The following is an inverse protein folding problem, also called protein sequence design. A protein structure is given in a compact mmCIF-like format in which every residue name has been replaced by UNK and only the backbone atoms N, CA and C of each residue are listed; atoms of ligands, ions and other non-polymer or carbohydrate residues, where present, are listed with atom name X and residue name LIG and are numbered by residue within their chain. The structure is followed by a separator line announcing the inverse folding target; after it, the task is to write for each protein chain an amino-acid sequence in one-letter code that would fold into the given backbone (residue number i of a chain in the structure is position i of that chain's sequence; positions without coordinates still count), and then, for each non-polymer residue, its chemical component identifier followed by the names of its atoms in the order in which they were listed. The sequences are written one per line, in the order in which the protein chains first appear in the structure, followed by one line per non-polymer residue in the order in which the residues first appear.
data_IF_282571286767
#
_entry.id   IF_282571286767
#
_cell.length_a   1.000
_cell.length_b   1.000
_cell.length_c   1.000
_cell.angle_alpha   90.00
_cell.angle_beta   90.00
_cell.angle_gamma   90.00
#
_symmetry.space_group_name_H-M   'P 1'
#
loop_
_entity.id
_entity.type
_entity.pdbx_description
1 polymer ?
#
# COMPACT_ATOMS: atom_id res chain seq x y z
N UNK A 1 24.83 -8.42 1.38
CA UNK A 1 24.80 -9.06 0.24
C UNK A 1 26.39 -9.52 -0.52
N UNK A 2 27.27 -8.53 -0.28
CA UNK A 2 28.82 -8.64 -1.08
C UNK A 2 29.93 -9.44 -0.59
N UNK A 3 29.44 -10.03 0.41
CA UNK A 3 30.84 -10.86 1.24
C UNK A 3 30.29 -12.07 1.14
N UNK A 4 28.88 -12.42 1.28
CA UNK A 4 28.32 -14.07 0.46
C UNK A 4 28.73 -14.27 -0.53
N UNK A 5 28.73 -13.20 -1.84
CA UNK A 5 29.40 -13.49 -3.27
C UNK A 5 30.28 -14.02 -3.27
N UNK A 6 31.14 -12.48 -2.47
CA UNK A 6 32.60 -12.84 -2.79
C UNK A 6 33.02 -14.43 -2.44
N UNK A 7 32.74 -14.87 -0.86
CA UNK A 7 33.03 -16.03 -0.46
C UNK A 7 32.90 -16.52 -1.74
N UNK A 8 31.53 -17.02 -2.48
CA UNK A 8 31.10 -18.02 -3.22
C UNK A 8 32.28 -17.91 -4.52
N UNK A 9 32.55 -16.61 -5.58
CA UNK A 9 33.23 -16.86 -6.24
C UNK A 9 34.76 -16.97 -5.62
N UNK A 10 35.52 -17.01 -4.49
CA UNK A 10 36.63 -17.37 -4.38
C UNK A 10 36.73 -18.75 -4.03
N UNK A 11 35.84 -19.41 -3.75
CA UNK A 11 35.33 -20.81 -3.40
C UNK A 11 34.94 -21.48 -4.91
N UNK A 12 34.62 -21.28 -6.03
CA UNK A 12 35.06 -21.53 -7.29
C UNK A 12 36.48 -21.17 -7.79
N UNK A 13 36.88 -21.69 -8.48
CA UNK A 13 38.14 -21.40 -9.09
C UNK A 13 38.24 -20.08 -10.07
N UNK A 14 37.28 -19.36 -9.54
CA UNK A 14 36.39 -18.16 -10.86
C UNK A 14 37.93 -17.05 -10.42
N UNK A 15 38.11 -16.44 -11.55
CA UNK A 15 38.87 -15.16 -11.12
C UNK A 15 38.35 -13.82 -10.51
N UNK A 16 38.77 -13.59 -9.74
CA UNK A 16 38.90 -12.74 -8.04
C UNK A 16 37.50 -11.24 -8.31
N UNK A 17 36.85 -11.52 -7.68
CA UNK A 17 35.98 -10.08 -7.76
C UNK A 17 36.46 -8.82 -8.03
N UNK A 18 36.87 -8.44 -9.39
CA UNK A 18 37.77 -7.13 -9.84
C UNK A 18 36.60 -6.09 -9.35
N UNK A 19 37.82 -5.01 -8.98
CA UNK A 19 36.79 -3.73 -8.88
C UNK A 19 36.31 -2.94 -10.12
N UNK A 20 35.18 -2.09 -10.06
CA UNK A 20 34.02 -2.44 -10.77
C UNK A 20 34.91 -1.62 -12.21
N UNK A 21 35.70 -0.39 -12.17
CA UNK A 21 36.81 -0.19 -12.98
C UNK A 21 37.33 -1.07 -13.77
N UNK A 22 38.09 -2.28 -13.41
CA UNK A 22 38.96 -3.13 -13.51
C UNK A 22 37.74 -4.33 -14.31
N UNK A 23 36.93 -4.53 -13.97
CA UNK A 23 36.18 -5.58 -15.11
C UNK A 23 35.48 -4.27 -16.07
N UNK A 24 34.84 -3.56 -15.91
CA UNK A 24 34.75 -2.63 -16.84
C UNK A 24 35.59 -2.62 -18.02
N UNK A 25 36.97 -2.30 -17.41
CA UNK A 25 37.97 -2.43 -18.93
C UNK A 25 38.45 -3.46 -19.23
N UNK A 26 38.49 -4.47 -18.67
CA UNK A 26 38.72 -5.85 -19.23
C UNK A 26 37.28 -6.23 -19.70
N UNK A 27 36.41 -6.25 -19.99
CA UNK A 27 35.31 -6.02 -20.84
C UNK A 27 35.36 -5.30 -21.80
N UNK A 28 35.52 -4.30 -21.68
CA UNK A 28 35.99 -3.56 -23.03
C UNK A 28 37.25 -3.76 -23.57
N UNK A 29 38.04 -4.05 -23.07
CA UNK A 29 39.06 -4.63 -24.38
C UNK A 29 39.01 -5.92 -24.78
N UNK A 30 38.48 -6.71 -24.06
CA UNK A 30 37.45 -8.05 -25.05
C UNK A 30 36.88 -7.67 -26.15
N UNK A 31 36.07 -7.00 -25.87
CA UNK A 31 34.62 -6.78 -27.07
C UNK A 31 35.46 -6.05 -27.96
N UNK A 32 36.64 -5.40 -27.53
CA UNK A 32 37.41 -4.74 -29.20
C UNK A 32 38.70 -5.43 -29.48
N UNK A 33 38.67 -6.93 -29.16
CA UNK A 33 39.88 -8.14 -29.42
C UNK A 33 41.17 -7.84 -28.93
N UNK A 34 41.37 -7.08 -27.56
CA UNK A 34 42.53 -6.57 -27.59
C UNK A 34 43.31 -7.69 -26.24
N UNK A 35 44.23 -8.34 -26.83
CA UNK A 35 44.81 -9.44 -25.31
C UNK A 35 45.35 -8.97 -25.03
N UNK A 36 45.14 -8.75 -23.40
CA UNK A 36 45.88 -8.39 -22.29
C UNK A 36 45.58 -9.42 -21.22
N UNK A 37 46.64 -9.17 -19.81
CA UNK A 37 46.40 -9.85 -18.61
C UNK A 37 46.43 -8.40 -17.95
N UNK A 38 45.72 -9.17 -16.34
CA UNK A 38 45.74 -7.79 -15.67
C UNK A 38 47.10 -8.75 -14.54
N UNK A 39 47.85 -7.25 -14.00
CA UNK A 39 48.99 -7.29 -13.18
C UNK A 39 48.47 -8.27 -11.80
N UNK A 40 47.22 -8.28 -11.35
CA UNK A 40 46.94 -9.59 -10.35
C UNK A 40 46.45 -10.99 -10.67
N UNK A 41 46.70 -10.93 -12.42
CA UNK A 41 46.65 -12.55 -12.55
C UNK A 41 48.27 -13.41 -13.06
N UNK A 42 48.82 -13.00 -13.34
CA UNK A 42 50.33 -12.92 -13.21
C UNK A 42 51.51 -12.89 -12.45
N UNK A 43 51.18 -12.23 -11.27
CA UNK A 43 51.65 -12.47 -9.88
C UNK A 43 51.39 -13.26 -8.90
N UNK A 44 52.68 -14.43 -8.58
CA UNK A 44 52.49 -15.09 -7.52
C UNK A 44 53.22 -14.80 -6.22
N UNK A 45 53.00 -15.12 -5.32
CA UNK A 45 54.44 -14.86 -4.15
C UNK A 45 54.49 -16.17 -3.86
N UNK A 46 55.92 -16.52 -3.53
CA UNK A 46 56.54 -17.58 -3.61
C UNK A 46 56.85 -17.80 -1.97
N UNK A 47 56.93 -17.04 -1.29
CA UNK A 47 57.35 -17.09 0.12
C UNK A 47 55.77 -16.52 0.89
N UNK A 48 55.01 -17.11 1.38
CA UNK A 48 53.81 -16.89 2.19
C UNK A 48 53.99 -16.00 3.38
N UNK A 49 55.25 -15.65 4.30
CA UNK A 49 55.84 -14.04 4.82
C UNK A 49 55.91 -13.38 4.99
N UNK A 50 56.23 -13.05 3.11
CA UNK A 50 56.52 -12.17 2.49
C UNK A 50 54.66 -11.45 1.85
N UNK A 51 53.40 -12.08 2.24
CA UNK A 51 52.67 -11.71 1.38
C UNK A 51 52.18 -10.48 1.71
N UNK A 52 52.17 -10.16 2.80
CA UNK A 52 51.62 -9.01 2.91
C UNK A 52 52.11 -7.76 2.65
N UNK A 53 53.52 -8.16 2.88
CA UNK A 53 55.02 -7.11 2.59
C UNK A 53 54.74 -6.48 0.58
N UNK A 54 54.84 -7.86 0.03
CA UNK A 54 54.35 -7.62 -1.44
C UNK A 54 52.75 -6.97 -2.05
N UNK A 55 51.81 -7.73 -1.30
CA UNK A 55 50.63 -6.80 -0.95
C UNK A 55 50.30 -5.34 -0.89
N UNK A 56 51.22 -4.91 0.02
CA UNK A 56 51.43 -3.50 0.45
C UNK A 56 52.26 -2.59 -0.43
N UNK A 57 53.07 -3.28 -0.88
CA UNK A 57 53.79 -2.65 -1.90
C UNK A 57 52.88 -2.55 -4.07
N UNK A 58 52.47 -3.40 -3.89
CA UNK A 58 51.35 -3.45 -5.17
C UNK A 58 50.29 -3.37 -4.99
N UNK A 59 49.74 -2.87 -4.25
CA UNK A 59 48.13 -2.77 -3.69
C UNK A 59 47.39 -1.98 -4.31
N UNK A 60 48.40 -0.78 -5.00
CA UNK A 60 47.76 0.52 -6.02
C UNK A 60 47.87 -0.21 -7.46
N UNK A 61 48.58 -0.87 -7.63
CA UNK A 61 48.73 -1.91 -9.57
C UNK A 61 48.41 -2.97 -9.52
N UNK A 62 47.49 -3.26 -8.56
CA UNK A 62 46.56 -4.30 -8.67
C UNK A 62 45.61 -4.76 -9.63
N UNK A 63 45.08 -3.19 -10.28
CA UNK A 63 44.52 -2.90 -11.70
C UNK A 63 45.10 -2.79 -12.72
N UNK A 64 47.03 -2.58 -12.64
CA UNK A 64 47.44 -2.79 -13.88
C UNK A 64 47.10 -3.25 -14.91
N UNK A 65 47.07 -3.17 -16.35
CA UNK A 65 46.83 -3.99 -17.70
C UNK A 65 47.63 -4.08 -18.56
N UNK A 66 48.13 -4.92 -18.58
CA UNK A 66 49.42 -5.55 -19.29
C UNK A 66 49.02 -5.84 -20.81
N UNK A 67 49.23 -5.22 -21.92
CA UNK A 67 48.76 -5.62 -23.48
C UNK A 67 50.00 -6.72 -23.90
N UNK A 68 49.12 -7.52 -24.42
CA UNK A 68 50.49 -8.54 -25.29
C UNK A 68 51.22 -8.17 -26.23
N UNK A 69 50.05 -7.16 -27.09
CA UNK A 69 50.83 -6.44 -28.56
C UNK A 69 50.71 -4.97 -27.76
N UNK A 70 51.86 -4.14 -27.99
CA UNK A 70 52.33 -3.07 -27.81
C UNK A 70 51.68 -2.20 -28.76
N UNK A 71 51.44 -2.95 -29.91
CA UNK A 71 50.81 -2.35 -31.05
C UNK A 71 48.79 -1.70 -30.91
N UNK A 72 48.55 -2.20 -30.11
CA UNK A 72 47.21 -2.45 -29.20
C UNK A 72 47.21 -1.02 -28.59
N UNK A 73 48.19 -0.33 -27.76
CA UNK A 73 48.40 0.83 -27.15
C UNK A 73 47.29 1.90 -27.73
N UNK A 74 47.29 2.60 -28.70
CA UNK A 74 46.26 3.57 -29.18
C UNK A 74 44.96 3.22 -29.00
N UNK A 75 44.53 1.33 -28.89
CA UNK A 75 42.92 1.72 -29.00
C UNK A 75 42.71 1.59 -27.38
N UNK A 76 43.76 0.76 -27.10
CA UNK A 76 43.38 0.69 -25.18
C UNK A 76 43.36 1.88 -24.96
N UNK A 77 44.00 2.97 -24.93
CA UNK A 77 44.39 4.22 -24.03
C UNK A 77 42.63 5.40 -24.73
N UNK A 78 42.48 5.19 -25.79
CA UNK A 78 40.86 5.34 -26.66
C UNK A 78 39.84 4.91 -25.48
N UNK A 79 40.35 3.53 -25.46
CA UNK A 79 39.06 2.82 -23.96
C UNK A 79 39.09 3.51 -22.89
N UNK A 80 40.02 3.56 -22.63
CA UNK A 80 40.48 3.72 -21.21
C UNK A 80 40.20 5.34 -20.47
N UNK A 81 40.30 6.48 -21.80
CA UNK A 81 39.89 7.61 -21.79
C UNK A 81 38.32 7.42 -21.46
N UNK A 82 37.69 6.74 -22.79
CA UNK A 82 36.16 6.58 -22.45
C UNK A 82 35.69 6.00 -21.06
N UNK A 83 36.35 4.60 -20.61
CA UNK A 83 35.88 4.59 -19.47
C UNK A 83 36.39 4.76 -18.10
N UNK A 84 37.36 6.22 -18.34
CA UNK A 84 37.46 6.97 -17.25
C UNK A 84 38.47 5.92 -16.16
N UNK A 85 39.30 5.33 -16.88
CA UNK A 85 40.52 4.17 -16.45
C UNK A 85 41.28 4.69 -15.38
N UNK A 86 41.38 4.90 -14.39
CA UNK A 86 42.32 5.29 -13.69
C UNK A 86 43.81 4.57 -13.29
N UNK A 87 43.83 3.60 -13.73
CA UNK A 87 44.64 2.76 -13.53
C UNK A 87 46.11 2.67 -14.59
N UNK A 88 47.26 2.55 -14.96
CA UNK A 88 48.12 2.16 -15.76
C UNK A 88 47.62 0.77 -17.10
N UNK A 89 48.04 1.27 -18.08
CA UNK A 89 48.01 0.18 -19.00
C UNK A 89 49.16 0.51 -19.80
N UNK A 90 49.69 -0.29 -19.83
CA UNK A 90 51.41 -1.08 -19.87
C UNK A 90 51.75 -2.07 -21.41
N UNK A 91 52.25 -1.30 -22.15
CA UNK A 91 52.25 -2.20 -23.85
C UNK A 91 53.66 -2.81 -23.46
N UNK A 92 54.73 -2.03 -22.92
CA UNK A 92 55.69 -2.62 -22.79
C UNK A 92 56.23 -3.39 -21.53
N UNK A 93 56.06 -4.63 -22.12
CA UNK A 93 56.56 -5.77 -20.98
C UNK A 93 57.69 -6.56 -21.13
N UNK A 94 58.43 -6.80 -20.11
CA UNK A 94 59.69 -7.77 -20.10
C UNK A 94 59.74 -9.16 -19.34
N UNK A 95 60.35 -9.89 -19.46
CA UNK A 95 60.89 -11.48 -19.16
C UNK A 95 61.35 -10.74 -17.66
N UNK A 96 60.42 -11.19 -16.19
CA UNK A 96 61.13 -10.83 -15.01
C UNK A 96 62.35 -11.66 -15.15
N UNK A 97 63.63 -11.03 -14.29
CA UNK A 97 64.75 -12.20 -14.06
C UNK A 97 64.43 -13.17 -12.48
N UNK A 98 65.11 -13.89 -12.56
CA UNK A 98 64.81 -15.00 -11.41
C UNK A 98 66.05 -14.52 -10.49
N UNK A 99 65.71 -14.12 -9.48
CA UNK A 99 67.13 -13.35 -8.72
C UNK A 99 66.74 -14.06 -7.22
N UNK A 100 67.93 -14.25 -6.95
CA UNK A 100 67.93 -15.50 -5.51
C UNK A 100 68.64 -14.10 -3.98
N UNK A 101 68.63 -12.99 -4.20
CA UNK A 101 68.99 -12.25 -3.25
C UNK A 101 67.78 -11.77 -1.80
N UNK A 102 68.70 -10.68 -1.71
CA UNK A 102 67.17 -10.10 -0.22
C UNK A 102 66.70 -9.29 -0.85
N UNK A 103 66.40 -8.77 -2.32
CA UNK A 103 65.38 -8.03 -2.98
C UNK A 103 64.01 -8.59 -2.60
N UNK A 104 63.17 -8.02 -2.63
CA UNK A 104 61.38 -8.15 -2.50
C UNK A 104 61.11 -8.79 -3.37
N UNK A 105 61.37 -8.91 -5.11
CA UNK A 105 61.84 -9.68 -6.24
C UNK A 105 61.87 -11.06 -6.32
N UNK A 106 62.85 -11.26 -5.69
CA UNK A 106 63.02 -12.56 -5.13
C UNK A 106 61.72 -13.80 -4.59
N UNK A 107 61.00 -13.02 -4.09
CA UNK A 107 59.60 -14.01 -3.34
C UNK A 107 58.79 -13.64 -4.39
N UNK A 108 58.56 -13.35 -5.49
CA UNK A 108 57.56 -12.74 -6.39
C UNK A 108 58.03 -13.63 -7.76
N UNK A 109 57.21 -14.71 -8.26
CA UNK A 109 57.28 -15.09 -9.30
C UNK A 109 56.22 -14.94 -10.17
N UNK A 110 56.57 -14.65 -11.51
CA UNK A 110 55.80 -13.69 -12.63
C UNK A 110 55.28 -14.83 -13.50
N UNK A 111 53.95 -14.99 -14.04
CA UNK A 111 53.66 -16.24 -14.95
C UNK A 111 53.66 -15.49 -16.17
N UNK A 112 53.79 -14.68 -16.52
CA UNK A 112 54.05 -13.53 -17.98
C UNK A 112 55.08 -12.36 -17.73
N UNK A 113 55.00 -12.00 -18.91
CA UNK A 113 55.76 -10.79 -18.97
C UNK A 113 55.25 -9.33 -17.88
N UNK A 114 56.22 -8.51 -17.58
CA UNK A 114 55.75 -7.94 -16.53
C UNK A 114 56.40 -6.30 -17.05
N UNK A 115 55.85 -5.40 -16.36
CA UNK A 115 56.58 -3.94 -16.87
C UNK A 115 58.05 -3.78 -15.98
N UNK A 116 58.84 -2.98 -16.79
CA UNK A 116 60.55 -2.87 -16.16
C UNK A 116 60.07 -1.99 -15.07
N UNK A 117 59.69 -0.85 -14.72
CA UNK A 117 59.72 -0.31 -13.38
C UNK A 117 59.25 -0.67 -12.35
N UNK A 118 58.46 -1.77 -12.89
CA UNK A 118 58.30 -2.69 -11.69
C UNK A 118 59.20 -3.71 -10.98
N UNK A 119 59.77 -4.55 -11.97
CA UNK A 119 61.25 -4.97 -11.61
C UNK A 119 61.71 -4.55 -10.81
N UNK A 120 62.48 -2.86 -11.59
CA UNK A 120 62.95 -2.07 -11.01
C UNK A 120 62.72 -2.17 -9.39
N UNK A 121 61.42 -1.44 -9.13
CA UNK A 121 61.35 -1.28 -7.93
C UNK A 121 61.11 -2.16 -6.99
N UNK A 122 60.64 -3.48 -7.60
CA UNK A 122 60.87 -4.52 -6.34
C UNK A 122 62.44 -5.09 -6.46
N UNK A 123 63.36 -4.61 -6.99
CA UNK A 123 64.55 -4.99 -7.09
C UNK A 123 65.43 -4.43 -6.32
N UNK A 124 64.92 -2.92 -6.20
CA UNK A 124 65.15 -1.78 -4.90
C UNK A 124 65.34 -2.36 -3.93
N UNK A 125 63.75 -3.00 -3.50
CA UNK A 125 63.46 -2.93 -1.80
C UNK A 125 64.40 -4.31 -1.52
N UNK A 126 64.96 -4.28 -0.23
CA UNK A 126 65.42 -5.07 0.63
C UNK A 126 64.60 -5.67 1.59
N UNK A 127 64.20 -6.99 1.49
CA UNK A 127 63.61 -7.72 2.55
C UNK A 127 64.76 -7.65 3.61
N UNK A 128 63.84 -6.79 5.15
CA UNK A 128 64.72 -7.24 6.08
C UNK A 128 63.17 -8.19 7.41
N UNK A 129 63.88 -8.79 8.22
CA UNK A 129 62.85 -9.09 9.45
C UNK A 129 62.08 -8.34 10.29
N UNK A 130 63.33 -7.44 10.77
CA UNK A 130 62.59 -6.46 11.77
C UNK A 130 63.05 -4.84 10.68
N UNK A 131 61.99 -4.14 11.87
CA UNK A 131 62.80 -2.30 11.63
C UNK A 131 64.01 -2.43 11.91
N UNK A 132 64.53 -2.93 13.16
CA UNK A 132 65.60 -2.84 13.58
C UNK A 132 67.20 -2.95 12.99
N UNK A 133 66.44 -4.75 11.82
CA UNK A 133 67.49 -5.11 10.99
C UNK A 133 67.32 -4.30 9.66
N UNK A 134 66.57 -3.57 9.28
CA UNK A 134 66.28 -2.36 8.52
C UNK A 134 67.72 -1.51 8.90
N UNK A 135 67.19 -0.99 9.76
CA UNK A 135 68.41 0.01 10.48
C UNK A 135 70.08 -0.42 10.10
N UNK A 136 70.18 -1.40 10.62
CA UNK A 136 71.33 -2.02 9.73
C UNK A 136 72.27 -2.36 9.06
N UNK A 137 70.90 -2.53 7.85
CA UNK A 137 70.80 -2.66 6.48
C UNK A 137 71.57 -1.30 5.60
N UNK A 138 72.17 -1.93 4.69
CA UNK A 138 72.99 -0.99 3.86
C UNK A 138 72.35 -0.26 2.98
N UNK A 139 70.48 -0.90 2.73
CA UNK A 139 70.02 -0.63 1.70
C UNK A 139 69.58 0.78 2.04
N UNK A 140 69.19 1.54 0.99
CA UNK A 140 68.55 2.76 1.20
C UNK A 140 66.91 2.60 1.36
N UNK A 141 66.20 1.16 0.38
CA UNK A 141 64.90 0.98 0.74
C UNK A 141 65.09 -0.18 1.09
N UNK A 142 63.77 -0.83 2.12
CA UNK A 142 63.56 -1.83 2.58
C UNK A 142 62.18 -1.86 3.26
N UNK A 143 61.66 -3.41 3.04
CA UNK A 143 60.24 -3.41 3.99
C UNK A 143 60.37 -4.63 4.67
N UNK A 144 59.53 -4.63 5.68
CA UNK A 144 59.17 -5.95 7.06
C UNK A 144 58.70 -6.60 6.29
N UNK A 145 58.54 -8.38 7.46
CA UNK A 145 57.25 -9.10 6.64
C UNK A 145 55.64 -8.48 7.21
N UNK A 146 55.24 -7.35 8.18
CA UNK A 146 54.22 -7.16 8.39
C UNK A 146 54.56 -5.93 7.45
N UNK A 147 54.89 -5.71 5.76
CA UNK A 147 54.57 -4.44 5.37
C UNK A 147 54.99 -2.90 6.05
N UNK A 148 55.60 -3.11 6.98
CA UNK A 148 57.04 -1.76 7.03
C UNK A 148 57.74 -1.07 5.75
N UNK A 149 57.49 -0.03 5.33
CA UNK A 149 58.16 0.33 4.68
C UNK A 149 58.79 1.27 4.71
N UNK A 150 60.60 1.68 4.49
CA UNK A 150 61.14 3.01 4.62
C UNK A 150 61.98 2.77 3.40
N UNK A 151 61.55 4.31 2.49
CA UNK A 151 62.54 4.59 1.47
C UNK A 151 63.09 5.89 1.92
N UNK A 152 64.18 6.60 0.92
CA UNK A 152 64.50 7.87 0.85
C UNK A 152 63.94 8.62 1.69
N UNK A 153 62.50 8.76 1.15
CA UNK A 153 61.90 9.93 2.06
C UNK A 153 61.00 9.39 3.22
N UNK A 154 61.09 8.44 3.69
CA UNK A 154 61.10 8.29 5.09
C UNK A 154 60.51 6.62 5.31
N UNK A 155 59.69 6.52 6.39
CA UNK A 155 58.90 5.58 6.80
C UNK A 155 57.74 5.55 6.66
N UNK A 156 57.14 4.59 6.20
CA UNK A 156 55.58 4.29 6.57
C UNK A 156 54.74 2.41 6.27
N UNK A 157 53.94 2.36 7.02
CA UNK A 157 52.95 1.46 6.80
C UNK A 157 52.39 1.22 5.94
N UNK A 158 52.63 -0.52 4.88
CA UNK A 158 51.88 -0.43 3.54
C UNK A 158 51.16 -2.05 4.29
N UNK A 159 51.15 -1.57 5.48
CA UNK A 159 50.26 -2.90 5.61
C UNK A 159 48.74 -3.19 5.36
N UNK A 160 48.22 -4.26 4.61
CA UNK A 160 46.59 -4.56 4.07
C UNK A 160 46.63 -5.68 4.52
N UNK A 161 45.31 -5.59 5.01
CA UNK A 161 44.45 -6.73 5.97
C UNK A 161 44.10 -7.74 4.83
N UNK A 162 43.97 -8.62 5.09
CA UNK A 162 43.98 -10.10 4.91
C UNK A 162 43.37 -10.66 3.64
N UNK A 163 41.95 -9.89 4.16
CA UNK A 163 41.09 -9.72 3.79
C UNK A 163 40.72 -9.34 2.55
N UNK A 164 41.43 -8.31 2.22
CA UNK A 164 42.31 -7.58 0.75
C UNK A 164 42.95 -7.87 0.05
N UNK A 165 43.73 -8.74 0.29
CA UNK A 165 44.59 -9.51 -0.61
C UNK A 165 44.22 -9.81 -2.22
N UNK A 166 45.11 -9.70 -2.78
CA UNK A 166 44.74 -9.60 -4.93
C UNK A 166 45.96 -10.70 -5.35
N UNK A 167 46.49 -10.71 -4.89
CA UNK A 167 48.14 -11.31 -5.62
C UNK A 167 48.65 -12.73 -5.48
N UNK A 168 48.60 -13.56 -6.25
CA UNK A 168 48.84 -15.03 -5.94
C UNK A 168 47.57 -15.93 -5.34
N UNK A 169 48.34 -17.72 -5.82
CA UNK A 169 47.02 -18.11 -5.09
C UNK A 169 46.78 -17.98 -3.32
N UNK A 170 47.79 -18.00 -2.85
CA UNK A 170 48.50 -18.16 -1.43
C UNK A 170 47.51 -16.50 -0.52
N UNK A 171 47.67 -15.71 -1.33
CA UNK A 171 46.61 -14.29 -0.74
C UNK A 171 45.30 -14.46 -1.15
N UNK A 172 45.00 -15.59 -2.02
CA UNK A 172 43.55 -15.88 -2.30
C UNK A 172 43.57 -16.88 -1.37
N UNK A 173 43.71 -17.59 -0.54
CA UNK A 173 43.65 -18.29 0.45
C UNK A 173 43.33 -17.99 1.43
N UNK A 174 44.38 -16.66 2.75
CA UNK A 174 44.49 -16.13 3.37
C UNK A 174 43.37 -15.23 3.52
N UNK A 175 42.79 -14.38 2.21
CA UNK A 175 41.61 -13.44 2.05
C UNK A 175 40.07 -14.08 2.28
N UNK A 176 40.40 -15.67 1.72
CA UNK A 176 38.97 -16.37 2.10
C UNK A 176 39.01 -17.05 3.24
N UNK A 177 39.99 -17.23 3.97
CA UNK A 177 39.80 -17.64 5.72
C UNK A 177 40.01 -16.14 6.30
N UNK A 178 40.44 -15.05 6.03
CA UNK A 178 40.00 -13.68 6.90
C UNK A 178 38.59 -13.40 6.76
N UNK A 179 37.92 -13.17 5.68
CA UNK A 179 36.60 -13.32 5.40
C UNK A 179 35.83 -14.41 6.11
N UNK A 180 36.15 -15.41 5.60
CA UNK A 180 35.30 -16.23 6.40
C UNK A 180 35.45 -16.23 8.17
N UNK A 181 36.43 -15.70 8.98
CA UNK A 181 36.71 -15.40 9.94
C UNK A 181 36.04 -14.14 10.69
N UNK A 182 35.91 -13.02 9.86
CA UNK A 182 34.69 -12.12 10.29
C UNK A 182 33.59 -12.20 9.94
N UNK A 183 32.72 -13.08 9.05
CA UNK A 183 31.35 -13.63 8.54
C UNK A 183 30.82 -13.56 10.33
N UNK A 184 31.21 -14.55 11.23
CA UNK A 184 29.83 -15.03 12.41
C UNK A 184 30.07 -13.39 13.39
N UNK A 185 30.88 -13.01 13.22
CA UNK A 185 31.25 -11.19 14.02
C UNK A 185 30.21 -10.36 13.31
N UNK A 186 30.11 -10.45 11.68
CA UNK A 186 28.83 -9.50 11.39
C UNK A 186 27.54 -9.51 11.48
N UNK A 187 27.38 -11.49 11.32
CA UNK A 187 26.09 -11.68 11.97
C UNK A 187 25.55 -11.72 13.10
N UNK A 188 26.86 -11.66 13.93
CA UNK A 188 26.78 -10.90 15.73
C UNK A 188 25.94 -9.63 15.89
N UNK A 189 26.47 -9.00 14.96
CA UNK A 189 25.78 -7.26 14.63
C UNK A 189 24.93 -7.00 13.91
N UNK A 190 24.52 -7.88 13.12
CA UNK A 190 23.44 -7.61 12.33
C UNK A 190 21.96 -8.10 13.23
N UNK A 191 22.03 -9.19 14.28
CA UNK A 191 21.15 -9.22 15.07
C UNK A 191 21.03 -8.93 16.46
N UNK A 192 22.39 -7.96 16.70
CA UNK A 192 22.24 -7.00 17.14
C UNK A 192 21.40 -5.71 17.50
N UNK A 193 21.76 -5.73 16.06
CA UNK A 193 21.00 -4.02 14.98
C UNK A 193 19.78 -4.34 15.18
N UNK A 194 19.10 -5.49 14.49
CA UNK A 194 18.01 -6.17 14.35
C UNK A 194 17.20 -6.18 15.88
N UNK A 195 17.38 -6.07 16.74
CA UNK A 195 16.55 -6.29 18.24
C UNK A 195 16.80 -5.34 18.65
N UNK A 196 17.54 -4.09 18.18
CA UNK A 196 17.70 -2.39 18.80
C UNK A 196 16.60 -2.01 18.17
N UNK A 197 16.44 -2.40 16.64
CA UNK A 197 15.43 -2.04 15.59
C UNK A 197 14.17 -2.09 16.73
N UNK A 198 14.03 -3.59 16.49
CA UNK A 198 12.40 -3.64 17.21
C UNK A 198 12.12 -3.25 18.65
N UNK A 199 13.26 -3.20 19.22
CA UNK A 199 12.78 -2.59 20.57
C UNK A 199 12.43 -1.13 20.53
N UNK A 200 13.37 -0.32 19.99
CA UNK A 200 13.09 1.37 19.04
C UNK A 200 11.84 1.70 18.58
N UNK A 201 11.47 0.35 17.27
CA UNK A 201 9.61 0.49 17.00
C UNK A 201 8.48 0.21 17.82
N UNK A 202 8.84 -0.53 19.10
CA UNK A 202 7.81 -0.70 20.01
C UNK A 202 8.04 0.38 20.92
N UNK A 203 9.08 1.04 21.27
CA UNK A 203 9.02 2.43 22.16
C UNK A 203 8.75 3.78 21.34
N UNK A 204 8.32 3.24 19.97
CA UNK A 204 8.19 4.52 18.81
C UNK A 204 6.11 4.52 19.32
N UNK A 205 6.10 3.05 19.06
CA UNK A 205 4.53 2.99 19.26
C UNK A 205 4.06 2.86 20.30
N UNK A 206 4.85 3.22 21.23
CA UNK A 206 4.04 3.19 22.98
C UNK A 206 4.01 4.85 23.23
N UNK A 207 4.84 5.83 22.44
CA UNK A 207 4.74 6.69 22.56
C UNK A 207 3.86 7.50 21.79
N UNK A 208 3.48 7.02 20.88
CA UNK A 208 2.72 7.27 19.86
C UNK A 208 1.19 7.02 20.08
N UNK A 209 1.16 6.12 20.92
CA UNK A 209 -0.51 5.89 21.49
C UNK A 209 -0.39 6.91 22.80
N UNK A 210 0.44 6.98 23.37
CA UNK A 210 0.26 8.19 24.86
C UNK A 210 0.14 9.66 24.32
N UNK A 211 0.58 10.13 23.19
CA UNK A 211 0.40 11.49 22.31
C UNK A 211 -1.02 11.86 21.95
N UNK A 212 -1.86 10.12 21.17
CA UNK A 212 -3.08 10.20 20.89
C UNK A 212 -3.89 10.13 22.12
N UNK A 213 -3.63 9.74 22.98
CA UNK A 213 -4.29 9.66 24.23
C UNK A 213 -4.48 10.97 25.32
N UNK A 214 -3.38 11.73 25.05
CA UNK A 214 -3.39 13.43 25.66
C UNK A 214 -4.24 13.85 24.91
N UNK A 215 -4.04 13.84 23.27
CA UNK A 215 -5.15 14.54 22.40
C UNK A 215 -6.32 14.40 22.62
N UNK A 216 -6.83 13.06 22.89
CA UNK A 216 -8.15 12.64 22.75
C UNK A 216 -8.87 13.25 24.16
N UNK A 217 -7.98 13.33 25.47
CA UNK A 217 -8.45 13.83 26.43
C UNK A 217 -8.50 15.33 26.56
N UNK A 218 -7.57 16.20 25.84
CA UNK A 218 -8.39 17.47 25.00
C UNK A 218 -8.93 17.84 24.70
N UNK A 219 -9.68 17.02 23.57
CA UNK A 219 -10.78 17.10 22.89
C UNK A 219 -11.93 16.95 23.87
N UNK A 220 -11.40 15.81 24.56
CA UNK A 220 -13.07 15.72 25.84
C UNK A 220 -13.14 16.79 26.40
N UNK A 221 -11.91 17.65 27.17
CA UNK A 221 -11.59 19.00 27.94
C UNK A 221 -12.60 20.08 27.15
N UNK A 222 -12.35 20.23 25.45
CA UNK A 222 -12.35 21.24 24.68
C UNK A 222 -14.17 20.91 24.63
N UNK A 223 -14.88 20.36 24.68
CA UNK A 223 -16.05 19.92 24.42
C UNK A 223 -16.80 19.76 25.43
N UNK A 224 -16.46 19.93 26.77
CA UNK A 224 -17.17 19.78 28.07
C UNK A 224 -18.26 20.81 27.82
N UNK A 225 -18.34 21.62 27.56
CA UNK A 225 -19.25 22.38 27.47
C UNK A 225 -20.57 21.91 26.85
N UNK A 226 -20.11 21.83 25.66
CA UNK A 226 -20.84 20.95 24.14
C UNK A 226 -21.42 19.71 25.27
N UNK A 227 -20.94 18.72 26.01
CA UNK A 227 -21.87 17.84 26.66
C UNK A 227 -22.55 18.67 27.85
N UNK A 228 -22.07 19.35 28.67
CA UNK A 228 -22.93 19.57 29.68
C UNK A 228 -24.58 20.24 28.93
N UNK A 229 -24.32 21.31 28.12
CA UNK A 229 -25.84 21.64 27.25
C UNK A 229 -26.17 20.64 26.60
N UNK A 230 -25.75 19.18 26.22
CA UNK A 230 -26.67 18.58 25.56
C UNK A 230 -27.26 17.79 26.58
N UNK A 231 -26.88 17.58 27.77
CA UNK A 231 -27.27 16.69 29.58
C UNK A 231 -28.24 17.86 29.89
N UNK A 232 -27.98 18.97 29.79
CA UNK A 232 -29.25 19.92 30.58
C UNK A 232 -30.49 20.01 29.56
N UNK A 233 -30.01 20.04 28.53
CA UNK A 233 -31.09 19.88 27.34
C UNK A 233 -32.21 18.65 26.97
N UNK A 234 -31.34 17.12 27.63
CA UNK A 234 -32.11 16.07 27.49
C UNK A 234 -33.27 16.15 28.12
N UNK A 235 -32.74 16.45 29.63
CA UNK A 235 -34.43 16.17 30.39
C UNK A 235 -35.45 17.42 29.82
N UNK A 236 -35.38 18.55 29.27
CA UNK A 236 -36.77 19.41 28.84
C UNK A 236 -36.93 18.35 27.27
N UNK A 237 -36.01 18.38 26.78
CA UNK A 237 -36.60 17.71 25.05
C UNK A 237 -37.42 15.96 25.79
N UNK A 238 -37.43 15.60 26.47
CA UNK A 238 -38.02 14.02 26.75
C UNK A 238 -39.03 14.67 27.08
N UNK A 239 -39.18 15.36 28.34
CA UNK A 239 -40.50 15.97 28.60
C UNK A 239 -41.37 16.63 27.51
N UNK A 240 -40.98 17.48 26.81
CA UNK A 240 -41.38 18.35 25.21
C UNK A 240 -42.26 16.85 24.56
N UNK A 241 -41.38 16.10 24.04
CA UNK A 241 -41.51 14.54 23.71
C UNK A 241 -42.91 13.43 24.18
N UNK A 242 -42.46 13.67 25.65
CA UNK A 242 -44.03 13.16 25.79
C UNK A 242 -45.28 13.87 25.83
N UNK A 243 -45.29 15.18 26.48
CA UNK A 243 -46.59 16.24 26.42
C UNK A 243 -46.88 16.49 24.70
N UNK A 244 -46.05 16.44 23.95
CA UNK A 244 -46.66 16.44 22.06
C UNK A 244 -47.14 15.30 21.94
N UNK A 245 -46.15 13.70 22.47
CA UNK A 245 -47.44 12.15 21.98
C UNK A 245 -48.32 12.26 23.11
N UNK A 246 -48.43 12.92 24.47
CA UNK A 246 -49.81 13.09 25.16
C UNK A 246 -50.99 13.92 24.04
N UNK A 247 -51.02 14.99 23.54
CA UNK A 247 -51.64 15.76 22.84
C UNK A 247 -51.73 15.27 21.46
N UNK A 248 -51.08 14.56 21.08
CA UNK A 248 -51.26 13.98 19.51
C UNK A 248 -52.18 12.75 19.44
N UNK A 249 -51.92 11.89 20.75
CA UNK A 249 -52.69 11.34 21.52
C UNK A 249 -54.40 11.46 21.45
N UNK A 250 -54.67 12.76 22.20
CA UNK A 250 -55.31 13.28 22.21
C UNK A 250 -56.50 13.49 21.03
N UNK A 251 -55.71 14.29 20.23
CA UNK A 251 -56.08 15.20 18.87
C UNK A 251 -57.07 14.25 17.83
N UNK A 252 -55.89 12.80 18.03
CA UNK A 252 -56.62 11.29 17.39
C UNK A 252 -57.82 10.92 17.63
N UNK A 253 -58.10 10.83 18.73
CA UNK A 253 -58.72 10.58 19.39
C UNK A 253 -60.20 11.32 19.31
N UNK A 254 -59.92 13.20 19.13
CA UNK A 254 -60.96 14.32 18.61
C UNK A 254 -61.19 14.01 17.34
N UNK A 255 -60.74 13.93 16.72
CA UNK A 255 -60.22 13.48 14.99
C UNK A 255 -61.05 12.13 14.85
N UNK A 256 -61.11 11.20 15.41
CA UNK A 256 -61.68 9.96 15.35
C UNK A 256 -63.53 9.95 15.93
N UNK A 257 -63.28 10.66 16.53
CA UNK A 257 -64.65 10.60 17.11
C UNK A 257 -65.60 12.11 16.20
N UNK A 258 -65.14 12.76 15.48
CA UNK A 258 -65.47 13.96 14.83
C UNK A 258 -65.96 13.25 13.51
N UNK A 259 -64.81 12.45 13.15
CA UNK A 259 -65.03 11.81 11.94
C UNK A 259 -66.12 10.68 11.61
N UNK A 260 -66.66 9.71 12.74
CA UNK A 260 -67.47 8.85 13.45
C UNK A 260 -68.53 9.87 13.32
N UNK A 261 -68.73 10.93 14.18
CA UNK A 261 -70.16 11.96 14.47
C UNK A 261 -70.05 12.23 12.99
N UNK A 262 -69.62 13.01 12.15
CA UNK A 262 -70.01 13.32 10.59
C UNK A 262 -70.45 12.45 10.21
N UNK A 263 -70.12 11.33 10.25
CA UNK A 263 -70.64 9.85 8.67
C UNK A 263 -71.48 9.47 9.60
N UNK A 264 -71.79 9.52 10.98
CA UNK A 264 -73.31 9.27 10.84
C UNK A 264 -74.33 10.31 11.29
N UNK A 265 -74.05 11.54 11.16
CA UNK A 265 -74.97 12.86 10.71
C UNK A 265 -74.92 12.66 9.11
N UNK A 266 -74.30 12.13 8.21
CA UNK A 266 -74.55 12.31 6.94
C UNK A 266 -75.40 10.84 6.37
N UNK A 267 -75.02 9.94 7.40
CA UNK A 267 -76.28 8.60 7.09
C UNK A 267 -77.50 9.43 7.42
N UNK A 268 -77.36 9.58 8.52
CA UNK A 268 -79.23 10.20 8.44
C UNK A 268 -79.42 11.17 7.79
N UNK A 269 -78.90 11.80 7.11
CA UNK A 269 -79.13 13.14 6.48
C UNK A 269 -80.05 12.55 5.03
N UNK A 270 -78.59 11.21 4.69
CA UNK A 270 -79.16 10.41 3.56
C UNK A 270 -80.27 9.85 3.58
N UNK A 271 -80.70 9.01 4.57
CA UNK A 271 -81.87 8.70 5.04
C UNK A 271 -83.14 9.23 4.84
N UNK A 272 -83.13 10.59 5.70
CA UNK A 272 -83.71 11.36 5.99
C UNK A 272 -84.14 11.71 4.50
N UNK A 273 -83.03 12.14 3.37
CA UNK A 273 -83.29 12.97 2.41
C UNK A 273 -84.41 11.32 1.76
N UNK A 274 -84.04 10.51 1.27
CA UNK A 274 -84.39 9.11 0.63
C UNK A 274 -86.19 9.04 1.11
N UNK A 275 -86.18 9.10 2.31
CA UNK A 275 -87.45 8.83 2.86
C UNK A 275 -88.57 10.15 2.71
N UNK A 276 -88.04 11.11 2.87
CA UNK A 276 -88.65 12.37 1.96
C UNK A 276 -89.08 12.57 0.46
N UNK A 277 -87.71 11.81 -0.56
CA UNK A 277 -88.51 11.66 -1.49
C UNK A 277 -89.52 10.61 -2.03
N UNK A 278 -89.56 9.48 -0.84
CA UNK A 278 -90.61 8.24 -1.46
C UNK A 278 -91.81 8.29 -0.55
N UNK A 279 -91.73 9.15 0.19
CA UNK A 279 -92.97 10.46 0.82
C UNK A 279 -93.82 11.17 -0.20
N UNK A 280 -92.52 12.06 -0.93
CA UNK A 280 -93.75 12.70 -1.55
C UNK A 280 -93.90 11.88 -3.16
N UNK A 281 -93.26 10.75 -3.38
CA UNK A 281 -93.05 10.58 -4.54
C UNK A 281 -94.81 9.04 -4.47
N UNK A 282 -94.71 9.19 -3.28
CA UNK A 282 -96.03 8.58 -2.52
C UNK A 282 -97.49 9.25 -2.29
N UNK A 283 -96.97 10.27 -1.81
CA UNK A 283 -98.20 11.85 -2.21
C UNK A 283 -98.92 12.28 -3.75
N UNK A 284 -97.76 12.30 -4.93
CA UNK A 284 -97.75 11.99 -6.53
C UNK A 284 -98.91 10.96 -6.47
N UNK A 285 -98.43 9.65 -6.14
CA UNK A 285 -99.02 8.52 -6.59
C UNK A 285 -100.84 8.50 -5.85
N UNK A 286 -100.46 8.94 -4.81
CA UNK A 286 -102.22 8.74 -4.02
C UNK A 286 -102.82 9.80 -5.01
N UNK A 287 -102.38 11.08 -5.04
CA UNK A 287 -103.32 12.12 -5.61
C UNK A 287 -104.05 12.33 -6.62
N UNK A 288 -102.76 11.14 -7.17
CA UNK A 288 -103.14 11.17 -8.98
C UNK A 288 -104.63 9.63 -8.93
N UNK A 289 -104.01 8.68 -8.27
CA UNK A 289 -104.77 7.37 -8.26
C UNK A 289 -106.50 8.45 -7.17
N UNK A 290 -106.20 9.08 -6.50
CA UNK A 290 -107.58 9.47 -5.95
C UNK A 290 -108.08 10.43 -6.78
N UNK A 291 -107.71 11.38 -7.35
CA UNK A 291 -108.34 11.90 -8.80
C UNK A 291 -109.00 11.09 -10.10
N UNK A 292 -108.44 9.39 -10.82
CA UNK A 292 -108.49 9.00 -11.28
C UNK A 292 -110.09 8.21 -10.61
N UNK A 293 -109.82 7.96 -9.49
CA UNK A 293 -111.61 7.24 -8.91
C UNK A 293 -112.08 8.37 -8.72
N UNK A 294 -112.01 9.54 -8.37
CA UNK A 294 -113.11 10.67 -8.42
C UNK A 294 -113.72 10.65 -9.81
N UNK A 295 -112.97 10.40 -10.60
CA UNK A 295 -113.30 10.81 -12.09
C UNK A 295 -114.25 9.50 -12.65
N UNK A 296 -113.98 8.20 -12.09
CA UNK A 296 -114.54 6.97 -12.23
C UNK A 296 -115.88 7.24 -11.54
N UNK A 297 -115.88 7.42 -10.51
CA UNK A 297 -117.08 7.56 -9.49
C UNK A 297 -118.17 8.70 -9.86
N UNK A 298 -117.80 9.71 -10.82
CA UNK A 298 -118.23 10.87 -11.38
C UNK A 298 -119.04 10.08 -12.66
N UNK A 299 -118.18 9.28 -13.28
CA UNK A 299 -118.65 8.52 -14.62
C UNK A 299 -119.70 7.63 -14.51
N UNK A 300 -119.72 7.05 -13.17
CA UNK A 300 -120.78 6.09 -13.07
C UNK A 300 -121.52 6.88 -12.57
N UNK A 301 -121.75 7.82 -11.78
CA UNK A 301 -122.89 8.93 -11.00
C UNK A 301 -123.41 9.02 -12.40
N UNK A 302 -122.65 9.56 -13.34
CA UNK A 302 -123.41 9.86 -14.55
C UNK A 302 -124.16 8.55 -16.21
N UNK A 303 -123.33 7.95 -15.40
CA UNK A 303 -123.97 6.60 -16.06
C UNK A 303 -125.68 6.16 -15.59
N UNK A 304 -125.48 6.27 -14.11
CA UNK A 304 -127.03 6.15 -13.04
C UNK A 304 -128.25 6.90 -13.56
N UNK A 305 -127.23 8.45 -13.69
CA UNK A 305 -128.26 9.57 -14.14
C UNK A 305 -129.19 9.32 -15.35
N UNK A 306 -128.42 8.87 -16.69
CA UNK A 306 -128.43 8.47 -17.73
C UNK A 306 -130.00 7.35 -17.51
N UNK A 307 -129.07 6.40 -17.02
CA UNK A 307 -130.38 5.50 -17.03
C UNK A 307 -131.92 5.77 -15.85
N UNK A 308 -131.67 6.31 -14.94
CA UNK A 308 -132.90 6.95 -14.09
C UNK A 308 -133.47 7.43 -15.29
N UNK A 309 -133.08 8.71 -16.08
CA UNK A 309 -134.21 9.29 -17.11
C UNK A 309 -134.88 8.23 -18.19
N UNK A 310 -134.64 6.83 -18.30
CA UNK A 310 -135.17 6.17 -19.03
C UNK A 310 -136.20 4.98 -17.94
N UNK A 311 -136.36 5.24 -17.13
CA UNK A 311 -137.07 4.26 -16.37
C UNK A 311 -138.27 4.40 -16.52
N UNK A 312 -139.20 3.90 -16.16
CA UNK A 312 -140.79 4.28 -16.16
C UNK A 312 -140.99 5.20 -15.32
N UNK A 313 -141.99 6.21 -15.25
CA UNK A 313 -142.52 7.06 -14.47
C UNK A 313 -143.11 6.74 -13.54
N UNK A 314 -143.80 5.20 -13.27
CA UNK A 314 -144.32 4.61 -11.93
C UNK A 314 -142.94 4.39 -11.26
N UNK A 315 -141.80 4.04 -11.36
CA UNK A 315 -140.89 3.59 -10.29
C UNK A 315 -139.95 5.13 -10.39
N UNK A 316 -140.27 5.98 -10.50
CA UNK A 316 -139.56 7.10 -10.29
C UNK A 316 -140.38 7.61 -9.30
N UNK A 317 -141.45 7.22 -8.91
CA UNK A 317 -142.63 8.33 -7.90
C UNK A 317 -141.62 7.97 -6.48
N UNK A 318 -141.89 9.14 -5.36
CA UNK A 318 -141.31 8.49 -3.97
C UNK A 318 -142.07 7.63 -3.45
N UNK A 319 -143.17 7.57 -3.35
CA UNK A 319 -143.84 6.73 -2.86
C UNK A 319 -143.41 5.23 -3.37
N UNK A 320 -142.70 4.65 -4.28
CA UNK A 320 -142.36 3.26 -5.02
C UNK A 320 -141.23 3.47 -4.13
N UNK A 321 -140.16 4.19 -4.65
CA UNK A 321 -138.53 4.58 -3.93
C UNK A 321 -138.36 4.23 -2.27
N UNK A 322 -139.62 4.86 -2.02
CA UNK A 322 -139.48 5.04 -0.48
C UNK A 322 -139.83 3.03 0.16
N UNK A 323 -140.90 2.30 -0.40
CA UNK A 323 -141.01 1.42 -0.45
C UNK A 323 -140.22 0.18 -0.91
N UNK A 324 -139.42 0.60 -1.78
CA UNK A 324 -138.12 -0.43 -2.64
C UNK A 324 -136.67 -0.19 -1.15
N UNK A 325 -136.83 1.15 -1.31
CA UNK A 325 -136.05 1.14 0.56
C UNK A 325 -136.20 0.48 1.43
N UNK A 326 -137.22 0.55 1.86
CA UNK A 326 -137.80 -0.56 2.78
C UNK A 326 -137.91 -2.39 2.70
N UNK A 327 -137.97 -2.52 1.26
CA UNK A 327 -137.93 -4.21 0.56
C UNK A 327 -136.39 -4.28 0.50
N UNK A 328 -136.05 -3.65 0.35
CA UNK A 328 -133.92 -3.86 0.32
C UNK A 328 -133.60 -3.27 1.28
N UNK A 329 -133.56 -2.53 1.99
CA UNK A 329 -132.94 -2.61 3.56
C UNK A 329 -132.91 -3.53 4.05
N UNK A 330 -131.69 -4.98 3.97
CA UNK A 330 -130.74 -5.42 5.33
C UNK A 330 -129.91 -4.31 5.92
#
# INVERSE_FOLDING_TARGET
MGERATISALQGKSAMPEPGSAALMRRALNDEGIPHAMLSDIVEVTDPKWQGAVEGVLGGYASVVLLERAKDAPAAYKLAEKERYRHFIVPDCIEAPSVKDSSLLSVVKFSAKAPSWLIDQLTRIERVDSVDDGFKSRSDEWITPDAYHRERRGGRSLFVEPSRYRFGSAGRIQRLEAIQKSLPGLEEQEDKLTLQISRLASEVSGLRARIAGVDAAKELDARQAEFEEAARNLGPLKTERLEVGARLGELQALTKNATVARTRADTVWQNARMALSEAEAGLRLNHRRQIEQRAEHAEELRSLRRAWRHLPHSWRSASRRAALVEEHQN
#
